data_IF_198153416466
#
_entry.id   IF_198153416466
#
_cell.length_a   1.000
_cell.length_b   1.000
_cell.length_c   1.000
_cell.angle_alpha   90.00
_cell.angle_beta   90.00
_cell.angle_gamma   90.00
#
_symmetry.space_group_name_H-M   'P 1'
#
loop_
_entity.id
_entity.type
_entity.pdbx_description
1 polymer ?
#
# COMPACT_ATOMS: atom_id res chain seq x y z
N UNK A 1 6.22 -1.10 -14.96
CA UNK A 1 5.76 0.10 -15.56
C UNK A 1 6.29 0.57 -13.44
N UNK A 2 6.86 1.93 -13.62
CA UNK A 2 6.80 2.63 -12.49
C UNK A 2 6.12 3.92 -12.74
N UNK A 3 5.68 4.51 -11.49
CA UNK A 3 4.96 6.50 -11.36
C UNK A 3 6.45 6.82 -11.44
N UNK A 4 6.24 8.22 -11.69
CA UNK A 4 7.27 9.35 -12.00
C UNK A 4 7.10 10.87 -11.45
N UNK A 5 5.88 10.59 -10.10
CA UNK A 5 5.29 11.58 -9.44
C UNK A 5 5.45 11.26 -8.17
N UNK A 6 5.38 12.56 -7.10
CA UNK A 6 5.84 11.60 -5.74
C UNK A 6 4.70 12.65 -5.00
N UNK A 7 4.61 11.92 -3.97
CA UNK A 7 3.63 13.24 -2.76
C UNK A 7 4.57 14.12 -2.38
N UNK A 8 3.94 15.37 -2.27
CA UNK A 8 4.06 16.79 -1.48
C UNK A 8 5.24 16.93 -0.34
N UNK A 9 6.42 17.47 -0.36
CA UNK A 9 6.68 17.24 1.04
C UNK A 9 7.11 18.80 1.86
N UNK A 10 7.22 18.36 3.52
CA UNK A 10 7.40 19.50 4.14
C UNK A 10 8.87 19.63 4.39
N UNK A 11 9.48 20.91 3.72
CA UNK A 11 11.01 20.91 3.47
C UNK A 11 11.74 21.03 4.99
N UNK A 12 10.87 21.94 5.66
CA UNK A 12 11.48 21.98 7.18
C UNK A 12 11.60 20.40 7.93
N UNK A 13 11.19 19.21 7.44
CA UNK A 13 11.39 18.22 7.96
C UNK A 13 13.29 17.65 7.94
N UNK A 14 13.20 17.85 6.24
CA UNK A 14 14.56 16.92 5.73
C UNK A 14 15.63 17.91 5.79
N UNK A 15 16.71 16.77 6.21
CA UNK A 15 17.97 17.30 6.60
C UNK A 15 19.12 17.43 5.17
N UNK A 16 18.21 17.27 3.98
CA UNK A 16 19.21 17.83 2.92
C UNK A 16 17.81 18.31 1.92
N UNK A 17 18.34 18.94 0.60
CA UNK A 17 17.08 19.37 -0.32
C UNK A 17 16.30 17.48 -0.69
N UNK A 18 14.70 18.00 -0.66
CA UNK A 18 14.40 16.60 -1.12
C UNK A 18 14.45 16.27 -2.40
N UNK A 19 14.70 17.29 -3.32
CA UNK A 19 14.76 17.47 -5.07
C UNK A 19 15.78 17.54 -5.44
N UNK A 20 16.92 17.03 -4.94
CA UNK A 20 18.54 17.47 -5.11
C UNK A 20 18.90 16.53 -5.93
N UNK A 21 18.73 14.77 -4.95
CA UNK A 21 19.54 13.85 -5.92
C UNK A 21 20.42 13.64 -5.32
N UNK A 22 20.60 14.34 -3.68
CA UNK A 22 22.30 14.00 -2.87
C UNK A 22 22.42 12.63 -2.60
N UNK A 23 24.05 12.52 -2.79
CA UNK A 23 24.05 10.83 -3.06
C UNK A 23 25.34 11.41 -1.91
N UNK A 24 25.36 10.53 -0.62
CA UNK A 24 25.90 11.19 0.98
C UNK A 24 26.23 9.47 1.01
N UNK A 25 27.14 9.25 1.89
CA UNK A 25 27.34 8.28 2.47
C UNK A 25 26.93 6.77 1.88
N UNK A 26 26.61 6.29 0.76
CA UNK A 26 26.37 5.45 -0.03
C UNK A 26 24.46 5.20 -0.67
N UNK A 27 24.12 6.48 -0.39
CA UNK A 27 22.95 6.33 -0.41
C UNK A 27 22.05 7.89 -1.53
N UNK A 28 21.35 7.87 -1.75
CA UNK A 28 20.45 8.82 -3.08
C UNK A 28 19.19 8.98 -2.28
N UNK A 29 19.61 10.44 -1.68
CA UNK A 29 18.36 10.98 -0.80
C UNK A 29 17.40 11.81 -1.86
N UNK A 30 16.15 11.76 -1.54
CA UNK A 30 15.28 12.62 -2.14
C UNK A 30 13.35 11.97 -1.94
N UNK A 31 12.74 12.77 -2.12
CA UNK A 31 11.24 12.75 -2.42
C UNK A 31 11.57 11.69 -3.79
N UNK A 32 10.93 10.56 -3.57
CA UNK A 32 10.49 9.46 -4.30
C UNK A 32 11.72 8.55 -4.38
N UNK A 33 12.83 8.36 -3.59
CA UNK A 33 14.12 7.66 -3.49
C UNK A 33 13.70 5.91 -3.26
N UNK A 34 12.30 5.84 -2.47
CA UNK A 34 11.79 4.10 -2.17
C UNK A 34 10.64 4.37 -2.96
N UNK A 35 9.59 5.69 -3.37
CA UNK A 35 8.64 5.42 -3.76
C UNK A 35 8.06 6.33 -4.77
N UNK A 36 8.33 5.67 -6.17
CA UNK A 36 9.33 4.88 -6.39
C UNK A 36 10.32 4.90 -7.49
N UNK A 37 10.91 6.10 -7.51
CA UNK A 37 11.94 6.50 -9.04
C UNK A 37 13.31 5.63 -8.79
N UNK A 38 13.15 4.71 -7.71
CA UNK A 38 14.50 3.82 -7.26
C UNK A 38 14.06 2.64 -8.26
N UNK A 39 12.77 2.05 -8.32
CA UNK A 39 12.75 1.24 -9.24
C UNK A 39 12.38 1.49 -10.88
N UNK A 40 11.86 2.95 -10.78
CA UNK A 40 11.39 3.19 -12.43
C UNK A 40 12.79 3.60 -13.25
N UNK A 41 13.86 3.93 -12.20
CA UNK A 41 15.16 4.21 -12.67
C UNK A 41 15.93 2.96 -13.14
N UNK A 42 15.30 2.06 -12.25
CA UNK A 42 16.19 0.63 -12.26
C UNK A 42 15.92 -0.09 -13.48
N UNK A 43 14.61 0.12 -13.80
CA UNK A 43 13.39 -0.91 -15.30
C UNK A 43 14.19 -0.09 -16.10
N UNK A 44 14.18 1.46 -16.25
CA UNK A 44 14.32 1.97 -17.61
C UNK A 44 16.08 2.04 -17.87
N UNK A 45 17.00 1.17 -16.49
CA UNK A 45 18.19 1.07 -16.83
C UNK A 45 18.20 -0.48 -17.54
N UNK A 46 17.56 -1.64 -17.29
CA UNK A 46 17.42 -2.90 -17.66
C UNK A 46 16.64 -2.80 -19.26
N UNK A 47 15.72 -1.70 -19.24
CA UNK A 47 14.85 -2.06 -20.95
C UNK A 47 15.90 -1.13 -21.44
N UNK A 48 16.89 -0.45 -21.08
CA UNK A 48 17.99 0.17 -22.45
C UNK A 48 18.45 -0.63 -22.46
N UNK A 49 19.16 -1.93 -22.09
CA UNK A 49 20.10 -2.54 -22.25
C UNK A 49 19.28 -4.13 -23.52
N UNK A 50 17.92 -3.79 -23.18
CA UNK A 50 17.23 -4.69 -24.13
C UNK A 50 17.16 -4.02 -25.42
N UNK A 51 16.73 -2.24 -25.37
CA UNK A 51 16.60 -1.86 -26.37
C UNK A 51 18.07 -1.60 -27.29
N UNK A 52 19.00 -1.65 -26.66
CA UNK A 52 20.06 -1.32 -27.40
C UNK A 52 21.05 -2.94 -27.94
N UNK A 53 19.72 -3.79 -27.66
CA UNK A 53 20.48 -5.39 -28.66
C UNK A 53 21.45 -6.14 -27.26
N UNK A 54 21.56 -5.34 -25.97
CA UNK A 54 22.62 -5.69 -25.47
C UNK A 54 22.54 -6.83 -24.98
N UNK A 55 21.18 -7.35 -24.29
CA UNK A 55 20.17 -8.47 -24.26
C UNK A 55 18.68 -8.92 -25.10
N UNK A 56 18.36 -10.06 -24.95
CA UNK A 56 17.51 -10.11 -25.86
C UNK A 56 16.64 -10.98 -25.10
N UNK A 57 14.93 -10.89 -25.89
CA UNK A 57 13.96 -11.18 -24.93
C UNK A 57 13.30 -11.91 -26.50
N UNK A 58 12.28 -13.10 -26.21
CA UNK A 58 11.39 -13.43 -27.17
C UNK A 58 10.46 -12.76 -27.50
N UNK A 59 9.71 -11.96 -26.82
CA UNK A 59 8.40 -11.40 -26.91
C UNK A 59 8.60 -10.10 -27.16
N UNK A 60 7.58 -9.57 -26.64
CA UNK A 60 7.43 -8.00 -26.75
C UNK A 60 7.80 -7.75 -25.01
N UNK A 61 9.15 -6.98 -24.67
CA UNK A 61 9.02 -5.87 -23.43
C UNK A 61 8.82 -4.31 -23.73
N UNK A 62 7.83 -4.14 -23.10
CA UNK A 62 7.34 -2.87 -22.37
C UNK A 62 7.84 -2.14 -21.17
N UNK A 63 8.07 -0.93 -21.38
CA UNK A 63 8.75 -0.16 -20.15
C UNK A 63 7.76 0.72 -20.07
N UNK A 64 6.38 1.06 -19.31
CA UNK A 64 5.64 2.32 -18.99
C UNK A 64 6.03 3.11 -17.79
N UNK A 65 6.56 4.59 -17.88
CA UNK A 65 6.73 5.47 -16.58
C UNK A 65 5.77 6.33 -16.64
N UNK A 66 4.73 6.06 -16.02
CA UNK A 66 3.07 6.81 -15.96
C UNK A 66 3.42 8.11 -14.42
N UNK A 67 2.22 8.90 -14.88
CA UNK A 67 2.00 9.98 -13.87
C UNK A 67 0.71 9.60 -13.29
N UNK A 68 0.65 10.12 -11.95
CA UNK A 68 -0.51 10.38 -11.09
C UNK A 68 -1.01 9.37 -10.07
N UNK A 69 0.26 8.85 -9.92
CA UNK A 69 -0.16 7.23 -8.89
C UNK A 69 -0.55 7.53 -7.98
N UNK A 70 0.01 8.39 -7.22
CA UNK A 70 -0.05 9.21 -6.18
C UNK A 70 -1.38 10.10 -6.11
N UNK A 71 -1.88 10.49 -7.29
CA UNK A 71 -3.44 10.56 -7.37
C UNK A 71 -4.77 10.11 -7.38
N UNK A 72 -4.26 8.50 -7.66
CA UNK A 72 -4.85 7.25 -8.15
C UNK A 72 -5.06 6.72 -9.45
N UNK A 73 -4.22 7.63 -10.16
CA UNK A 73 -3.91 6.77 -11.31
C UNK A 73 -4.63 6.85 -12.45
N UNK A 74 -5.71 8.44 -12.29
CA UNK A 74 -6.40 8.33 -13.61
C UNK A 74 -6.24 8.25 -14.45
N UNK A 75 -4.75 9.21 -14.21
CA UNK A 75 -4.43 9.74 -16.03
C UNK A 75 -3.57 9.35 -16.62
N UNK A 76 -2.93 8.71 -15.34
CA UNK A 76 -1.88 8.01 -15.70
C UNK A 76 -2.19 6.16 -16.27
N UNK A 77 -1.87 5.35 -15.22
CA UNK A 77 -1.75 3.31 -15.68
C UNK A 77 -3.45 3.57 -15.92
N UNK A 78 -4.70 4.05 -15.27
CA UNK A 78 -5.94 3.73 -15.68
C UNK A 78 -6.44 4.28 -16.83
N UNK A 79 -5.86 5.16 -17.72
CA UNK A 79 -6.29 5.87 -18.28
C UNK A 79 -5.50 5.64 -19.71
N UNK A 80 -4.42 4.82 -19.63
CA UNK A 80 -3.95 3.67 -20.71
C UNK A 80 -4.52 2.03 -21.14
N UNK A 81 -4.88 1.75 -19.55
CA UNK A 81 -5.65 0.15 -19.39
C UNK A 81 -6.93 0.89 -19.97
N UNK A 82 -7.85 1.51 -19.76
CA UNK A 82 -9.01 1.51 -20.26
C UNK A 82 -9.03 2.30 -21.75
N UNK A 83 -8.63 3.32 -22.29
CA UNK A 83 -8.75 3.79 -23.36
C UNK A 83 -7.28 3.36 -24.50
N UNK A 84 -6.61 2.64 -23.96
CA UNK A 84 -4.70 2.78 -24.91
C UNK A 84 -5.01 0.84 -24.82
N UNK A 85 -5.79 0.11 -24.10
CA UNK A 85 -4.93 -1.30 -23.94
C UNK A 85 -4.04 -1.56 -24.95
N UNK A 86 -3.96 -1.37 -25.99
CA UNK A 86 -3.40 -1.99 -27.05
C UNK A 86 -2.10 -1.49 -27.31
N UNK A 87 -1.62 -0.47 -26.55
CA UNK A 87 -0.18 -0.01 -26.27
C UNK A 87 0.57 -0.58 -24.93
N UNK A 88 -0.61 -0.76 -24.39
CA UNK A 88 -0.15 -0.99 -23.18
C UNK A 88 -0.23 -2.74 -22.70
N UNK A 89 -1.22 -3.93 -23.20
CA UNK A 89 -1.50 -4.76 -23.39
C UNK A 89 0.00 -5.63 -22.68
N UNK A 90 -0.39 -6.78 -21.98
CA UNK A 90 0.86 -7.63 -21.36
C UNK A 90 0.31 -8.78 -20.68
N UNK A 91 0.73 -9.82 -20.56
CA UNK A 91 0.66 -10.89 -19.59
C UNK A 91 1.04 -11.02 -18.14
N UNK A 92 2.53 -9.99 -18.10
CA UNK A 92 3.48 -10.10 -17.12
C UNK A 92 3.17 -8.57 -16.67
N UNK A 93 3.73 -8.46 -15.19
CA UNK A 93 4.07 -7.07 -14.78
C UNK A 93 4.69 -7.07 -14.03
N UNK A 94 5.86 -6.21 -14.05
CA UNK A 94 6.38 -5.83 -12.51
C UNK A 94 6.54 -4.24 -12.44
N UNK A 95 6.03 -3.89 -11.04
CA UNK A 95 5.56 -2.96 -10.30
C UNK A 95 6.45 -2.46 -9.06
N UNK A 96 5.87 -1.35 -8.24
CA UNK A 96 6.15 -1.56 -6.77
C UNK A 96 4.90 -2.51 -6.46
N UNK A 97 5.56 -2.95 -4.97
CA UNK A 97 6.45 -2.03 -4.04
C UNK A 97 7.51 -3.21 -3.73
N UNK A 98 8.67 -2.68 -3.46
CA UNK A 98 9.68 -3.89 -3.25
C UNK A 98 9.93 -3.20 -1.46
N UNK A 99 10.09 -4.45 -0.54
CA UNK A 99 10.53 -3.78 0.52
C UNK A 99 11.93 -4.43 1.36
N UNK A 100 12.31 -4.20 2.33
CA UNK A 100 13.13 -4.98 2.68
C UNK A 100 12.94 -6.31 3.34
N UNK A 101 13.94 -7.24 3.45
CA UNK A 101 14.08 -8.45 3.46
C UNK A 101 13.51 -9.15 5.15
N UNK A 102 13.09 -9.81 5.51
CA UNK A 102 12.52 -10.05 6.32
C UNK A 102 12.99 -11.43 7.31
N UNK A 103 13.84 -11.57 8.12
CA UNK A 103 14.85 -12.57 8.86
C UNK A 103 13.73 -13.43 9.39
N UNK A 104 13.40 -14.80 8.73
CA UNK A 104 12.88 -16.24 9.38
C UNK A 104 13.47 -17.58 9.31
N UNK A 105 12.50 -18.46 10.38
CA UNK A 105 13.29 -19.68 10.44
C UNK A 105 14.38 -20.39 9.14
N UNK A 106 13.68 -20.01 7.84
CA UNK A 106 14.18 -20.39 6.93
C UNK A 106 15.33 -19.50 5.68
N UNK A 107 16.07 -18.45 6.87
CA UNK A 107 16.62 -17.44 6.27
C UNK A 107 15.85 -16.01 6.10
N UNK A 108 16.62 -15.00 4.98
CA UNK A 108 16.14 -13.86 4.76
C UNK A 108 15.28 -14.49 3.85
N UNK A 109 13.77 -14.00 3.74
CA UNK A 109 12.76 -13.57 2.66
C UNK A 109 12.91 -12.39 1.96
N UNK A 110 11.97 -12.28 0.92
CA UNK A 110 11.91 -11.45 0.10
C UNK A 110 10.53 -11.19 -0.38
N UNK A 111 9.64 -10.06 0.42
CA UNK A 111 8.30 -9.80 0.24
C UNK A 111 8.05 -9.21 -1.34
N UNK A 112 7.31 -10.06 -1.79
CA UNK A 112 6.48 -9.76 -3.13
C UNK A 112 5.37 -9.42 -3.27
N UNK A 113 5.34 -7.90 -3.23
CA UNK A 113 4.04 -7.73 -3.62
C UNK A 113 2.71 -8.57 -4.74
N UNK A 114 1.44 -8.99 -3.95
CA UNK A 114 1.33 -9.76 -4.80
C UNK A 114 -0.42 -9.71 -4.95
N UNK A 115 -0.36 -8.76 -4.10
CA UNK A 115 -1.92 -8.58 -3.59
C UNK A 115 -1.95 -7.12 -2.64
N UNK A 116 -3.34 -6.12 -3.03
CA UNK A 116 -3.23 -5.20 -2.04
C UNK A 116 -4.89 -5.15 -1.75
N UNK A 117 -4.97 -4.58 -0.71
CA UNK A 117 -6.12 -3.58 0.15
C UNK A 117 -6.70 -3.06 -0.92
N UNK A 118 -8.11 -3.35 -0.71
CA UNK A 118 -9.01 -2.07 -1.41
C UNK A 118 -9.46 -0.91 -0.85
N UNK A 119 -8.92 0.12 -1.67
CA UNK A 119 -9.70 1.74 -1.12
C UNK A 119 -11.19 1.45 -1.26
N UNK A 120 -12.05 1.93 0.23
CA UNK A 120 -13.26 1.77 0.28
C UNK A 120 -13.62 3.41 1.29
N UNK A 121 -13.19 4.02 0.58
CA UNK A 121 -13.32 5.57 0.98
C UNK A 121 -14.64 6.20 1.52
N UNK A 122 -15.21 6.66 2.25
CA UNK A 122 -16.17 6.88 3.05
C UNK A 122 -16.58 8.39 3.49
N UNK A 123 -17.37 9.13 3.19
CA UNK A 123 -18.06 10.35 4.08
C UNK A 123 -18.74 10.27 4.58
N UNK A 124 -19.02 10.81 5.73
CA UNK A 124 -20.41 11.02 6.48
C UNK A 124 -21.24 12.28 6.71
N UNK A 125 -22.26 12.50 6.50
CA UNK A 125 -22.61 14.49 6.31
C UNK A 125 -24.18 13.66 7.66
N UNK A 126 -23.87 15.21 8.67
CA UNK A 126 -25.09 15.51 9.19
C UNK A 126 -25.34 16.76 9.47
N UNK A 127 -26.81 16.96 9.45
CA UNK A 127 -27.57 18.25 9.48
C UNK A 127 -28.40 18.37 10.33
N UNK A 128 -28.31 19.83 10.50
CA UNK A 128 -29.44 20.71 11.91
C UNK A 128 -30.04 21.59 11.61
N UNK A 129 -30.13 22.66 12.39
CA UNK A 129 -31.09 23.67 12.34
C UNK A 129 -30.01 25.05 12.82
N UNK A 130 -29.40 25.71 11.82
CA UNK A 130 -29.05 27.09 12.23
C UNK A 130 -29.21 27.77 13.55
N UNK A 131 -29.03 28.42 14.28
CA UNK A 131 -29.41 29.15 15.55
C UNK A 131 -28.51 30.13 16.47
N UNK A 132 -28.83 30.88 17.48
CA UNK A 132 -27.74 31.56 18.01
C UNK A 132 -27.41 30.87 19.08
N UNK A 133 -25.85 31.15 19.02
CA UNK A 133 -25.55 30.01 20.56
C UNK A 133 -25.60 29.86 21.91
N UNK A 134 -26.16 30.98 22.44
CA UNK A 134 -26.38 30.82 23.27
C UNK A 134 -27.62 30.77 24.05
N UNK A 135 -28.32 30.06 22.73
CA UNK A 135 -29.46 29.57 22.91
C UNK A 135 -30.36 28.40 22.34
N UNK A 136 -29.39 27.13 23.01
CA UNK A 136 -28.78 26.13 22.60
C UNK A 136 -29.88 24.80 22.89
N UNK A 137 -31.10 25.18 24.01
CA UNK A 137 -32.10 24.50 23.83
C UNK A 137 -32.95 23.81 23.00
N UNK A 138 -33.29 22.63 22.80
CA UNK A 138 -34.13 21.99 21.51
C UNK A 138 -33.30 22.63 20.12
N UNK A 139 -32.29 23.03 19.74
CA UNK A 139 -31.92 23.11 18.71
C UNK A 139 -31.20 21.75 18.05
N UNK A 140 -31.06 21.76 16.99
CA UNK A 140 -30.70 20.23 16.05
C UNK A 140 -28.68 21.15 15.64
N UNK A 141 -27.93 20.52 16.66
CA UNK A 141 -26.74 20.44 16.18
C UNK A 141 -25.84 19.50 15.22
N UNK A 142 -25.72 20.22 14.30
CA UNK A 142 -25.20 19.04 13.22
C UNK A 142 -24.31 18.39 14.19
N UNK A 143 -22.96 19.09 14.26
CA UNK A 143 -21.26 18.41 15.12
C UNK A 143 -21.70 17.92 16.20
N UNK A 144 -22.78 17.97 16.87
CA UNK A 144 -22.69 16.67 17.90
C UNK A 144 -22.54 15.43 17.52
N UNK A 145 -23.94 15.40 16.91
CA UNK A 145 -23.43 13.63 16.24
C UNK A 145 -22.74 13.22 15.28
N UNK A 146 -22.08 13.87 14.18
CA UNK A 146 -20.72 13.64 13.97
C UNK A 146 -19.77 13.59 14.74
N UNK A 147 -19.50 14.10 15.97
CA UNK A 147 -18.91 13.92 16.86
C UNK A 147 -18.63 12.59 17.53
N UNK A 148 -19.65 12.40 17.90
CA UNK A 148 -19.81 10.89 18.16
C UNK A 148 -20.05 9.87 17.30
N UNK A 149 -20.10 10.10 16.51
CA UNK A 149 -20.02 9.27 15.17
C UNK A 149 -18.70 8.59 14.81
N UNK A 150 -17.42 9.83 14.73
CA UNK A 150 -16.25 9.90 14.50
C UNK A 150 -15.51 9.22 15.85
N UNK A 151 -15.99 9.17 16.81
CA UNK A 151 -15.26 9.13 18.36
C UNK A 151 -15.88 7.27 18.38
N UNK A 152 -16.91 7.39 17.99
CA UNK A 152 -17.76 5.62 17.99
C UNK A 152 -16.75 4.66 17.07
N UNK A 153 -16.28 5.39 16.04
CA UNK A 153 -15.57 4.51 15.18
C UNK A 153 -14.28 4.09 15.49
N UNK A 154 -13.39 5.60 16.08
CA UNK A 154 -12.26 5.02 16.51
C UNK A 154 -12.26 4.53 17.89
N UNK A 155 -12.94 4.26 18.39
CA UNK A 155 -13.24 3.62 19.71
C UNK A 155 -13.87 2.10 19.62
N UNK A 156 -14.30 1.45 18.26
CA UNK A 156 -14.80 0.19 17.92
C UNK A 156 -14.22 0.15 16.37
N UNK A 157 -12.85 -0.21 16.37
CA UNK A 157 -11.95 -0.91 15.46
C UNK A 157 -12.14 -2.14 14.66
N UNK A 158 -12.49 -2.16 13.80
CA UNK A 158 -12.96 -3.68 13.22
C UNK A 158 -11.86 -4.97 14.12
N UNK A 159 -12.23 -6.56 14.18
CA UNK A 159 -11.69 -7.24 14.19
C UNK A 159 -10.99 -7.88 13.21
N UNK A 160 -9.92 -8.62 13.27
CA UNK A 160 -8.69 -9.66 12.74
C UNK A 160 -9.92 -10.39 12.07
N UNK A 161 -9.01 -9.93 10.36
CA UNK A 161 -9.64 -11.54 9.72
C UNK A 161 -8.49 -11.90 8.93
N UNK A 162 -8.05 -13.39 8.90
CA UNK A 162 -6.87 -13.72 8.66
C UNK A 162 -7.45 -14.44 7.19
N UNK A 163 -6.83 -14.02 6.17
CA UNK A 163 -7.39 -14.17 4.70
C UNK A 163 -6.15 -15.00 4.54
N UNK A 164 -6.49 -16.26 3.31
CA UNK A 164 -5.29 -16.49 2.70
C UNK A 164 -4.39 -16.05 1.94
N UNK A 165 -3.90 -14.80 1.72
CA UNK A 165 -2.62 -14.28 1.22
C UNK A 165 -2.21 -13.49 2.61
N UNK A 166 -2.66 -14.03 3.64
CA UNK A 166 -1.80 -13.72 5.16
C UNK A 166 -1.49 -15.09 5.60
N UNK A 167 -2.11 -16.11 5.53
CA UNK A 167 -1.48 -17.36 5.62
C UNK A 167 -0.13 -17.44 4.81
N UNK A 168 -0.14 -17.08 3.47
CA UNK A 168 0.68 -17.34 2.58
C UNK A 168 1.65 -16.83 2.97
N UNK A 169 1.80 -15.72 3.58
CA UNK A 169 2.76 -14.40 3.99
C UNK A 169 3.34 -15.13 5.22
N UNK A 170 2.65 -15.18 6.30
CA UNK A 170 3.08 -16.28 7.41
C UNK A 170 3.75 -17.43 7.03
N UNK A 171 3.04 -18.09 6.72
CA UNK A 171 4.29 -19.30 6.06
C UNK A 171 5.56 -18.98 4.84
N UNK A 172 5.66 -18.14 4.30
CA UNK A 172 6.43 -17.21 3.86
C UNK A 172 7.51 -16.95 4.15
N UNK A 173 7.23 -16.06 5.61
CA UNK A 173 8.26 -15.34 6.21
C UNK A 173 8.59 -16.81 7.39
N UNK A 174 7.48 -17.26 7.88
CA UNK A 174 7.85 -18.82 8.98
C UNK A 174 8.96 -17.72 10.54
N UNK A 175 8.35 -16.90 10.77
CA UNK A 175 8.76 -16.23 11.70
C UNK A 175 9.31 -17.17 13.33
N UNK A 176 10.32 -16.66 14.18
CA UNK A 176 10.49 -17.69 14.98
C UNK A 176 9.49 -17.73 16.01
N UNK A 177 10.13 -18.94 17.08
CA UNK A 177 8.79 -18.93 17.79
C UNK A 177 7.56 -19.21 17.73
N UNK A 178 6.53 -18.81 18.87
CA UNK A 178 5.28 -19.29 18.31
C UNK A 178 4.87 -18.55 17.78
N UNK A 179 5.22 -17.03 17.52
CA UNK A 179 4.98 -16.05 16.70
C UNK A 179 3.82 -16.13 15.19
N UNK A 180 4.09 -17.15 14.49
CA UNK A 180 3.60 -17.78 13.50
C UNK A 180 2.51 -18.23 13.96
N UNK A 181 1.96 -18.93 14.55
CA UNK A 181 0.79 -19.28 15.31
C UNK A 181 -0.15 -18.35 15.67
N UNK A 182 0.46 -17.64 16.59
CA UNK A 182 -0.44 -16.42 17.15
C UNK A 182 -0.64 -15.32 16.13
N UNK A 183 -0.06 -15.33 14.61
CA UNK A 183 -0.05 -14.20 14.04
C UNK A 183 -1.31 -14.98 12.82
N UNK A 184 -1.62 -16.39 12.90
CA UNK A 184 -2.50 -16.93 12.19
C UNK A 184 -3.95 -17.57 12.99
N UNK A 185 -3.85 -16.59 14.38
CA UNK A 185 -4.87 -16.84 15.04
C UNK A 185 -6.14 -15.68 15.33
N UNK A 186 -7.06 -15.64 15.00
CA UNK A 186 -7.55 -14.28 14.85
C UNK A 186 -8.29 -13.38 16.28
N UNK A 187 -7.87 -14.65 17.47
CA UNK A 187 -7.94 -14.69 19.10
C UNK A 187 -6.86 -13.74 19.82
N UNK A 188 -5.62 -14.24 18.85
CA UNK A 188 -4.60 -13.86 19.23
C UNK A 188 -3.72 -12.95 18.65
N UNK A 189 -4.02 -12.74 17.82
CA UNK A 189 -2.95 -11.75 16.73
C UNK A 189 -2.85 -10.61 17.19
N UNK A 190 -3.64 -9.73 17.88
CA UNK A 190 -3.85 -8.39 18.19
C UNK A 190 -2.96 -8.53 19.45
N UNK A 191 -2.63 -9.46 20.11
CA UNK A 191 -1.57 -9.51 21.76
C UNK A 191 -0.33 -9.63 20.72
N UNK A 192 -0.23 -10.34 19.46
CA UNK A 192 0.98 -10.61 18.86
C UNK A 192 1.39 -8.98 18.09
N UNK A 193 0.86 -8.77 17.88
CA UNK A 193 0.78 -6.89 17.05
C UNK A 193 1.40 -5.93 18.32
N UNK A 194 0.70 -6.10 19.65
CA UNK A 194 1.22 -5.38 20.15
C UNK A 194 2.85 -5.82 20.60
N UNK A 195 2.79 -7.12 21.03
CA UNK A 195 4.39 -7.61 21.08
C UNK A 195 5.42 -7.08 20.09
N UNK A 196 5.28 -7.20 19.10
CA UNK A 196 5.96 -6.84 17.60
C UNK A 196 6.10 -5.27 17.91
N UNK A 197 5.43 -4.23 18.67
CA UNK A 197 5.47 -2.96 18.71
C UNK A 197 6.80 -2.48 19.19
N UNK A 198 6.92 -3.50 19.98
CA UNK A 198 7.87 -2.98 21.62
C UNK A 198 9.28 -3.19 20.48
N UNK A 199 9.84 -3.49 19.39
CA UNK A 199 10.38 -3.82 19.07
C UNK A 199 10.33 -3.50 17.72
N UNK A 200 9.45 -3.54 16.53
CA UNK A 200 9.12 -2.50 15.33
C UNK A 200 7.82 -2.31 15.12
N UNK A 201 7.45 -1.34 15.17
CA UNK A 201 6.26 -0.30 15.57
C UNK A 201 5.68 -0.15 14.23
N UNK A 202 7.13 0.02 12.96
CA UNK A 202 6.46 -0.34 11.63
C UNK A 202 6.15 -1.82 11.01
N UNK A 203 6.55 -2.78 11.58
CA UNK A 203 6.43 -4.20 11.02
C UNK A 203 4.90 -4.38 11.68
N UNK A 204 4.62 -3.99 13.44
CA UNK A 204 3.34 -4.05 13.65
C UNK A 204 2.12 -3.04 12.93
N UNK A 205 2.39 -1.80 12.71
CA UNK A 205 1.53 -1.22 12.08
C UNK A 205 1.00 -2.48 10.28
N UNK A 206 1.99 -2.73 10.14
CA UNK A 206 2.29 -3.52 8.33
C UNK A 206 0.63 -4.67 8.99
N UNK A 207 1.81 -5.34 9.73
CA UNK A 207 0.62 -7.15 10.31
C UNK A 207 -0.54 -6.44 10.14
N UNK A 208 -0.82 -5.50 11.28
CA UNK A 208 -2.35 -4.84 11.63
C UNK A 208 -2.86 -4.72 10.52
N UNK A 209 -2.21 -3.69 9.37
CA UNK A 209 -2.98 -3.56 8.18
C UNK A 209 -3.40 -4.38 7.17
N UNK A 210 -3.01 -5.33 7.29
CA UNK A 210 -2.42 -6.25 6.41
C UNK A 210 -3.41 -7.90 6.96
N UNK A 211 -4.41 -7.50 8.17
CA UNK A 211 -5.01 -8.57 8.64
C UNK A 211 -5.93 -8.13 9.56
N UNK A 212 -6.52 -6.63 9.76
CA UNK A 212 -7.81 -6.12 9.43
C UNK A 212 -8.09 -5.38 8.23
N UNK A 213 -9.38 -5.53 8.86
CA UNK A 213 -9.95 -3.93 7.67
C UNK A 213 -9.43 -2.45 8.42
N UNK A 214 -9.38 -1.50 7.66
CA UNK A 214 -8.90 -0.26 8.42
C UNK A 214 -9.69 0.82 7.97
N UNK A 215 -9.96 1.42 9.24
CA UNK A 215 -11.20 2.94 9.51
C UNK A 215 -10.18 3.61 10.10
N UNK A 216 -9.68 4.72 9.72
CA UNK A 216 -9.23 6.23 9.90
C UNK A 216 -10.14 7.36 9.45
N UNK A 217 -11.20 8.17 10.54
CA UNK A 217 -11.61 9.18 9.96
C UNK A 217 -10.27 10.26 10.05
N UNK A 218 -9.96 10.83 8.67
CA UNK A 218 -8.99 11.73 8.58
C UNK A 218 -9.77 13.20 8.68
N UNK A 219 -10.42 13.68 8.15
CA UNK A 219 -11.17 15.09 8.36
C UNK A 219 -12.23 14.95 8.92
N UNK A 220 -12.50 16.04 9.07
CA UNK A 220 -13.47 16.40 10.15
C UNK A 220 -14.04 17.95 10.27
N UNK A 221 -15.10 18.19 9.56
CA UNK A 221 -15.74 19.84 9.39
C UNK A 221 -17.04 20.34 9.74
N UNK A 222 -17.38 21.53 10.47
CA UNK A 222 -18.47 21.74 10.84
C UNK A 222 -18.67 23.11 11.37
N UNK A 223 -19.39 24.23 11.49
CA UNK A 223 -20.07 25.03 11.95
C UNK A 223 -18.99 26.42 11.30
N UNK A 224 -19.24 27.35 11.21
CA UNK A 224 -19.10 28.46 10.34
C UNK A 224 -18.50 29.56 11.60
N UNK A 225 -18.78 29.67 12.77
CA UNK A 225 -18.50 30.54 14.27
C UNK A 225 -18.98 30.20 15.36
N UNK A 226 -18.36 30.26 16.51
CA UNK A 226 -18.36 29.72 17.61
C UNK A 226 -20.17 30.22 18.46
N UNK A 227 -20.90 31.43 17.69
CA UNK A 227 -21.89 32.15 18.12
C UNK A 227 -23.29 31.70 17.57
N UNK A 228 -22.95 30.81 16.93
CA UNK A 228 -23.89 29.99 15.66
C UNK A 228 -24.05 28.28 15.76
N UNK A 229 -24.82 27.93 15.97
CA UNK A 229 -25.71 26.75 16.24
C UNK A 229 -25.07 25.71 14.78
N UNK A 230 -24.50 24.40 14.55
CA UNK A 230 -24.24 24.72 13.21
C UNK A 230 -25.18 23.67 12.65
N UNK A 231 -25.20 23.88 11.40
CA UNK A 231 -26.36 23.30 10.42
C UNK A 231 -25.57 22.23 9.71
N UNK A 232 -24.44 21.68 9.84
CA UNK A 232 -23.95 21.00 8.91
C UNK A 232 -22.79 20.32 9.80
N UNK A 233 -21.90 19.24 9.22
CA UNK A 233 -20.69 18.67 9.84
C UNK A 233 -20.87 17.64 8.52
N UNK A 234 -19.04 17.08 8.35
CA UNK A 234 -18.80 16.71 7.65
C UNK A 234 -17.58 15.77 7.73
N UNK A 235 -17.23 14.23 7.42
CA UNK A 235 -16.17 13.95 7.71
C UNK A 235 -15.75 12.66 6.96
N UNK A 236 -14.73 12.50 6.63
CA UNK A 236 -13.95 11.62 5.51
C UNK A 236 -13.09 10.64 6.40
N UNK A 237 -13.34 9.42 5.93
CA UNK A 237 -12.62 8.46 6.46
C UNK A 237 -12.13 7.54 5.71
N UNK A 238 -11.04 7.16 5.73
CA UNK A 238 -10.14 6.32 4.86
C UNK A 238 -10.25 5.00 5.26
N UNK A 239 -11.51 4.01 4.93
CA UNK A 239 -11.15 2.81 4.82
C UNK A 239 -10.74 1.64 3.97
N UNK A 240 -10.29 0.69 4.07
CA UNK A 240 -9.18 -0.13 3.21
C UNK A 240 -10.02 -1.61 3.48
N UNK A 241 -10.35 -2.20 2.66
CA UNK A 241 -10.95 -3.53 3.10
C UNK A 241 -9.92 -4.62 2.38
N UNK A 242 -9.87 -5.77 3.13
CA UNK A 242 -9.51 -7.06 3.15
C UNK A 242 -9.60 -7.88 1.74
N UNK A 243 -8.86 -8.85 1.37
CA UNK A 243 -9.66 -9.73 0.31
C UNK A 243 -11.14 -10.47 0.50
N UNK A 244 -11.78 -10.29 -0.13
CA UNK A 244 -12.90 -10.74 0.38
C UNK A 244 -13.96 -10.38 1.25
N UNK A 245 -13.74 -9.12 1.57
CA UNK A 245 -14.49 -7.88 1.82
C UNK A 245 -15.13 -6.98 0.98
N UNK A 246 -16.13 -6.52 0.86
CA UNK A 246 -16.65 -5.37 0.33
C UNK A 246 -17.63 -4.19 0.44
N UNK A 247 -18.20 -3.08 0.08
CA UNK A 247 -18.96 -2.61 0.61
C UNK A 247 -20.01 -2.87 1.68
N UNK A 248 -20.85 -4.15 1.56
CA UNK A 248 -21.57 -4.59 2.85
C UNK A 248 -20.75 -4.63 3.73
N UNK A 249 -19.42 -5.31 3.98
CA UNK A 249 -18.56 -5.11 5.30
C UNK A 249 -18.17 -3.89 5.60
N UNK A 250 -18.01 -2.69 4.71
CA UNK A 250 -17.64 -2.14 5.46
C UNK A 250 -18.81 -1.20 5.94
N UNK A 251 -20.28 -0.78 5.15
CA UNK A 251 -21.10 -0.24 5.94
C UNK A 251 -21.84 -0.99 6.89
N UNK A 252 -21.82 -2.40 7.30
CA UNK A 252 -22.12 -3.27 8.65
C UNK A 252 -21.19 -3.09 9.88
N UNK A 253 -19.75 -2.64 9.86
CA UNK A 253 -18.87 -2.26 10.83
C UNK A 253 -19.03 -0.57 10.98
N UNK A 254 -19.63 0.03 10.08
CA UNK A 254 -20.26 1.63 10.75
C UNK A 254 -21.89 1.55 11.42
N UNK A 255 -22.70 1.00 10.89
CA UNK A 255 -23.83 0.68 11.52
C UNK A 255 -23.48 -0.19 13.11
N UNK A 256 -22.68 -1.21 13.08
CA UNK A 256 -22.12 -1.75 14.52
C UNK A 256 -21.40 -0.54 15.34
N UNK A 257 -20.74 0.02 14.58
CA UNK A 257 -19.46 0.94 15.44
C UNK A 257 -20.34 2.03 15.84
N UNK A 258 -21.53 2.61 15.34
CA UNK A 258 -22.04 3.95 15.72
C UNK A 258 -23.48 3.82 16.11
N UNK A 259 -23.85 2.64 16.14
CA UNK A 259 -25.21 2.08 16.60
C UNK A 259 -26.13 2.98 15.83
N UNK A 260 -27.59 3.26 16.45
CA UNK A 260 -28.79 3.29 16.01
C UNK A 260 -28.84 4.85 15.34
N UNK A 261 -27.71 5.58 15.75
CA UNK A 261 -27.71 6.99 15.60
C UNK A 261 -26.78 6.88 13.94
N UNK A 262 -26.13 5.72 13.51
CA UNK A 262 -26.25 5.37 12.18
C UNK A 262 -27.06 5.99 11.43
N UNK A 263 -28.43 5.48 11.13
CA UNK A 263 -29.82 5.63 10.34
C UNK A 263 -30.02 7.39 10.15
N UNK A 264 -29.44 7.47 11.28
CA UNK A 264 -29.88 9.34 11.08
C UNK A 264 -28.44 10.28 9.63
N UNK A 265 -27.46 9.58 10.24
CA UNK A 265 -26.47 9.92 9.09
C UNK A 265 -26.29 9.96 7.83
N UNK A 266 -25.97 11.00 6.99
CA UNK A 266 -26.06 10.48 4.90
C UNK A 266 -24.68 10.01 5.10
N UNK A 267 -24.61 8.43 4.55
CA UNK A 267 -23.37 7.94 4.39
C UNK A 267 -23.27 7.91 2.78
N UNK A 268 -22.12 8.87 2.21
CA UNK A 268 -21.96 8.80 1.43
C UNK A 268 -20.56 7.54 0.94
N UNK A 269 -20.64 7.05 -0.27
CA UNK A 269 -19.65 6.14 -0.72
C UNK A 269 -18.73 6.66 -1.84
N UNK A 270 -17.32 7.48 -1.76
CA UNK A 270 -16.47 7.78 -2.34
C UNK A 270 -15.35 6.96 -3.21
N UNK A 271 -15.42 6.08 -2.72
CA UNK A 271 -14.48 5.05 -3.25
C UNK A 271 -14.68 3.55 -2.71
N UNK A 272 -15.21 2.42 -3.90
CA UNK A 272 -15.44 1.44 -3.47
C UNK A 272 -14.53 0.05 -4.50
N UNK A 273 -13.50 0.49 -4.44
CA UNK A 273 -12.29 -0.52 -4.96
C UNK A 273 -11.97 -1.84 -3.91
N UNK A 274 -12.40 -3.02 -4.89
CA UNK A 274 -12.15 -4.25 -4.25
C UNK A 274 -11.00 -4.58 -4.00
N UNK A 275 -10.32 -5.24 -2.76
CA UNK A 275 -8.60 -5.80 -2.62
C UNK A 275 -8.54 -6.65 -4.34
N UNK A 276 -7.34 -6.79 -4.74
CA UNK A 276 -6.83 -7.50 -5.54
C UNK A 276 -5.98 -8.11 -5.48
N UNK A 277 -5.43 -9.47 -6.50
CA UNK A 277 -4.11 -9.86 -6.59
C UNK A 277 -4.13 -10.59 -7.31
N UNK A 278 -2.90 -10.89 -7.84
CA UNK A 278 -2.49 -12.29 -8.50
C UNK A 278 -1.72 -13.58 -7.58
N UNK A 279 -1.91 -14.20 -8.13
CA UNK A 279 -1.49 -15.88 -7.49
C UNK A 279 -0.26 -16.03 -7.60
N UNK A 280 0.66 -16.26 -6.91
CA UNK A 280 2.49 -16.45 -6.32
C UNK A 280 2.46 -17.58 -7.14
N UNK A 281 2.37 -17.73 -8.41
CA UNK A 281 2.54 -19.26 -9.12
C UNK A 281 3.01 -18.48 -10.79
N UNK A 282 2.86 -19.81 -11.54
CA UNK A 282 3.66 -19.50 -12.75
C UNK A 282 4.49 -19.13 -13.08
N UNK A 283 5.19 -18.87 -14.64
CA UNK A 283 5.99 -18.20 -15.22
C UNK A 283 6.96 -17.61 -14.57
N UNK A 284 6.26 -16.13 -14.43
CA UNK A 284 6.95 -14.84 -14.02
C UNK A 284 7.01 -15.01 -12.14
N UNK A 285 6.32 -15.67 -11.47
CA UNK A 285 7.06 -16.46 -10.01
C UNK A 285 8.02 -17.16 -9.92
N UNK A 286 8.56 -18.22 -11.00
CA UNK A 286 8.90 -19.21 -11.27
C UNK A 286 10.73 -18.20 -11.94
N UNK A 287 10.34 -16.97 -12.75
CA UNK A 287 11.56 -16.27 -12.93
C UNK A 287 12.05 -15.80 -11.73
N UNK A 288 11.72 -14.87 -11.16
CA UNK A 288 11.62 -14.16 -9.79
C UNK A 288 12.37 -15.26 -9.01
N UNK A 289 11.24 -16.40 -8.51
CA UNK A 289 12.32 -17.32 -7.69
C UNK A 289 13.84 -17.86 -8.56
N UNK A 290 14.06 -17.95 -9.46
CA UNK A 290 15.65 -18.03 -10.18
C UNK A 290 16.01 -16.96 -10.66
N UNK A 291 15.51 -15.91 -10.26
CA UNK A 291 16.70 -14.84 -10.45
C UNK A 291 16.79 -14.25 -9.07
N UNK A 292 16.08 -14.30 -8.16
CA UNK A 292 16.69 -14.10 -6.55
C UNK A 292 17.32 -15.17 -6.34
N UNK A 293 17.62 -16.40 -6.84
CA UNK A 293 18.69 -17.63 -6.38
C UNK A 293 19.87 -17.18 -6.77
N UNK A 294 20.52 -15.86 -7.99
CA UNK A 294 21.28 -15.99 -8.53
C UNK A 294 21.98 -14.54 -8.13
N UNK A 295 20.96 -13.29 -7.31
CA UNK A 295 21.20 -11.98 -7.11
C UNK A 295 21.29 -12.20 -5.82
N UNK A 296 20.87 -12.54 -4.88
CA UNK A 296 20.46 -12.79 -3.61
C UNK A 296 20.58 -14.38 -2.96
N UNK A 297 21.68 -14.75 -2.97
CA UNK A 297 22.03 -16.33 -2.72
C UNK A 297 21.16 -16.75 -1.31
N UNK A 298 20.95 -17.77 -1.13
CA UNK A 298 20.10 -17.77 0.61
C UNK A 298 18.95 -17.34 0.34
N UNK A 299 18.61 -15.99 0.14
CA UNK A 299 16.66 -15.82 0.07
C UNK A 299 16.04 -16.43 -0.86
N UNK A 300 14.66 -16.18 -0.01
CA UNK A 300 13.36 -16.81 -0.77
C UNK A 300 12.32 -16.02 -0.72
N UNK A 301 11.23 -15.71 -1.87
CA UNK A 301 10.44 -15.14 -2.03
C UNK A 301 9.31 -15.04 -1.24
N UNK A 302 8.73 -14.02 -0.59
CA UNK A 302 7.55 -14.17 0.63
C UNK A 302 5.89 -13.69 -0.15
N UNK A 303 5.27 -14.26 -0.65
CA UNK A 303 4.37 -13.51 -1.25
C UNK A 303 3.47 -13.00 -0.14
N UNK A 304 3.79 -11.54 -0.55
CA UNK A 304 2.56 -10.13 0.27
C UNK A 304 1.83 -9.66 -0.30
N UNK A 305 0.60 -9.27 0.79
CA UNK A 305 -0.10 -8.19 0.73
C UNK A 305 -0.06 -6.55 0.84
N UNK A 306 0.28 -5.72 0.48
CA UNK A 306 0.28 -4.06 1.20
C UNK A 306 -1.17 -3.58 1.24
N UNK A 307 -0.94 -3.10 2.24
CA UNK A 307 -2.22 -2.02 2.85
C UNK A 307 -2.81 -1.06 2.09
N UNK A 308 -1.90 -0.80 0.68
CA UNK A 308 -2.21 0.02 0.26
C UNK A 308 -2.27 0.27 -1.17
N UNK A 309 -2.99 0.40 -2.14
CA UNK A 309 -3.57 0.83 -3.68
C UNK A 309 -2.45 1.35 -4.98
N UNK A 310 -2.01 0.24 -5.45
CA UNK A 310 -1.14 0.53 -6.52
C UNK A 310 -1.66 0.55 -8.16
N UNK A 311 -1.38 1.46 -8.85
CA UNK A 311 -1.63 1.13 -10.62
C UNK A 311 -1.48 -0.20 -10.75
N UNK A 312 -1.04 -1.20 -10.62
CA UNK A 312 -0.83 -2.87 -11.09
C UNK A 312 -2.84 -3.33 -10.72
N UNK A 313 -3.97 -2.79 -9.87
CA UNK A 313 -4.91 -2.78 -9.65
C UNK A 313 -5.52 -2.83 -11.13
N UNK A 314 -5.05 -1.84 -11.96
CA UNK A 314 -6.03 -1.22 -13.29
C UNK A 314 -5.61 -2.74 -14.45
N UNK A 315 -4.24 -3.15 -14.41
CA UNK A 315 -4.12 -4.34 -15.28
C UNK A 315 -4.27 -5.36 -14.72
N UNK A 316 -4.12 -5.73 -13.47
CA UNK A 316 -4.77 -7.10 -12.62
C UNK A 316 -6.56 -7.15 -13.24
N UNK A 317 -7.30 -6.33 -13.23
CA UNK A 317 -8.81 -6.46 -13.70
C UNK A 317 -8.96 -7.14 -15.23
N UNK A 318 -7.53 -7.07 -15.83
CA UNK A 318 -7.34 -7.39 -17.54
C UNK A 318 -6.94 -8.47 -17.84
N UNK A 319 -6.53 -9.14 -16.29
CA UNK A 319 -5.98 -10.56 -16.40
C UNK A 319 -4.59 -10.35 -16.78
N UNK A 320 -3.81 -9.01 -16.38
CA UNK A 320 -2.24 -9.39 -16.17
C UNK A 320 -1.86 -9.93 -14.99
N UNK A 321 -1.02 -11.11 -15.32
CA UNK A 321 0.08 -10.97 -13.90
C UNK A 321 1.13 -10.18 -13.16
N UNK A 322 0.42 -9.28 -12.33
CA UNK A 322 1.40 -8.03 -11.78
C UNK A 322 1.94 -8.54 -10.47
N UNK A 323 3.28 -8.21 -10.00
CA UNK A 323 4.14 -8.22 -9.05
C UNK A 323 4.81 -6.99 -8.25
N UNK A 324 4.65 -6.81 -7.58
CA UNK A 324 5.47 -5.83 -6.74
C UNK A 324 6.88 -6.11 -6.13
N UNK A 325 7.96 -5.71 -6.68
CA UNK A 325 9.37 -6.44 -5.81
C UNK A 325 10.21 -5.43 -6.07
N UNK A 326 11.12 -5.09 -5.46
CA UNK A 326 12.59 -4.61 -5.56
C UNK A 326 13.91 -5.33 -4.04
N UNK A 327 15.20 -5.26 -4.69
CA UNK A 327 16.10 -5.58 -3.13
C UNK A 327 16.41 -4.22 -2.64
N UNK A 328 16.85 -4.67 -1.23
CA UNK A 328 17.40 -3.88 -0.47
C UNK A 328 18.54 -4.35 0.62
N UNK A 329 19.14 -3.72 0.62
CA UNK A 329 20.51 -4.13 1.21
C UNK A 329 19.85 -4.14 2.57
N UNK A 330 20.81 -4.95 4.18
CA UNK A 330 20.61 -5.07 4.91
C UNK A 330 21.10 -4.47 6.03
N UNK A 331 21.31 -2.94 5.71
CA UNK A 331 21.24 -1.81 6.38
C UNK A 331 19.66 -1.00 6.70
N UNK A 332 19.08 -1.32 6.03
CA UNK A 332 17.60 -0.57 6.02
C UNK A 332 16.55 -1.64 6.86
N UNK A 333 16.28 -1.68 8.05
CA UNK A 333 15.32 -2.43 8.46
C UNK A 333 14.08 -2.05 7.53
N UNK A 334 13.00 -3.25 8.15
CA UNK A 334 11.78 -3.09 7.70
C UNK A 334 10.89 -1.49 8.25
N UNK A 335 10.66 -1.96 9.36
CA UNK A 335 10.32 -0.73 10.30
C UNK A 335 11.23 0.81 9.70
N UNK A 336 12.09 0.95 8.93
CA UNK A 336 13.23 2.14 9.39
C UNK A 336 12.81 2.48 7.60
N UNK A 337 12.19 1.41 6.54
CA UNK A 337 11.96 1.35 5.36
C UNK A 337 10.91 1.96 5.81
N UNK A 338 9.76 1.45 6.18
CA UNK A 338 8.17 1.96 6.43
C UNK A 338 8.41 3.24 6.89
N UNK A 339 8.78 3.75 7.66
CA UNK A 339 8.75 5.14 8.03
C UNK A 339 9.96 6.40 7.33
N UNK A 340 10.19 5.98 6.13
CA UNK A 340 10.46 6.63 5.36
C UNK A 340 9.63 7.15 4.18
N UNK A 341 8.67 5.75 3.92
CA UNK A 341 7.45 6.05 3.07
C UNK A 341 6.37 7.56 3.00
N UNK A 342 6.69 8.16 2.41
CA UNK A 342 6.01 9.44 2.86
C UNK A 342 6.52 10.30 3.56
N UNK A 343 7.74 10.28 4.34
CA UNK A 343 8.06 10.45 5.32
C UNK A 343 9.55 11.64 4.99
N UNK A 344 10.33 11.54 6.01
CA UNK A 344 10.99 12.78 5.79
C UNK A 344 12.70 11.79 5.49
N UNK A 345 13.63 12.43 4.86
CA UNK A 345 14.94 12.00 4.53
C UNK A 345 14.84 10.46 3.93
N UNK A 346 13.80 10.30 3.10
CA UNK A 346 14.01 9.21 2.00
C UNK A 346 15.08 9.13 1.49
N UNK A 347 15.57 7.60 1.51
CA UNK A 347 16.72 7.38 0.60
C UNK A 347 16.82 5.89 0.41
N UNK A 348 17.48 5.68 -0.62
CA UNK A 348 17.78 4.77 -1.20
C UNK A 348 18.76 4.13 -1.20
N UNK A 349 19.57 3.35 -1.01
CA UNK A 349 21.18 3.08 -1.03
C UNK A 349 21.34 2.12 -2.75
N UNK A 350 22.90 2.85 -2.90
CA UNK A 350 23.15 2.07 -4.29
C UNK A 350 23.75 0.79 -4.37
N UNK A 351 23.70 0.48 -3.85
CA UNK A 351 23.83 -1.00 -3.54
C UNK A 351 22.25 -1.86 -3.64
N UNK A 352 20.94 -1.25 -2.91
CA UNK A 352 19.92 -1.47 -3.07
C UNK A 352 19.41 -1.29 -4.35
N UNK A 353 20.34 -0.17 -5.42
CA UNK A 353 19.15 0.43 -6.50
C UNK A 353 20.12 -0.63 -7.79
N UNK A 354 21.29 -1.15 -7.40
CA UNK A 354 21.96 -2.00 -8.17
C UNK A 354 21.51 -3.82 -8.08
N UNK A 355 21.06 -3.93 -7.07
CA UNK A 355 20.36 -5.44 -6.65
C UNK A 355 18.85 -5.43 -7.62
N UNK A 356 18.60 -4.45 -7.06
CA UNK A 356 17.18 -4.06 -7.96
C UNK A 356 17.33 -4.47 -9.50
N UNK A 357 17.89 -3.61 -10.05
CA UNK A 357 18.31 -3.73 -11.57
C UNK A 357 18.67 -5.10 -11.71
N UNK A 358 19.68 -5.57 -11.24
CA UNK A 358 20.28 -7.05 -11.54
C UNK A 358 18.98 -8.12 -11.55
N UNK A 359 18.06 -7.85 -10.29
CA UNK A 359 16.66 -8.52 -10.35
C UNK A 359 15.70 -8.53 -11.35
N UNK A 360 15.85 -7.07 -12.42
CA UNK A 360 14.73 -7.17 -12.98
C UNK A 360 15.21 -7.60 -14.27
N UNK A 361 16.67 -7.29 -14.50
CA UNK A 361 17.53 -7.85 -15.55
C UNK A 361 17.11 -9.73 -15.98
N UNK A 362 17.41 -10.57 -14.59
CA UNK A 362 17.56 -11.67 -14.39
C UNK A 362 16.28 -12.24 -14.51
N UNK A 363 14.88 -11.62 -13.95
CA UNK A 363 13.89 -11.83 -14.58
C UNK A 363 13.40 -11.87 -15.57
N UNK A 364 13.52 -11.04 -16.12
CA UNK A 364 13.02 -10.73 -17.50
C UNK A 364 13.87 -11.93 -18.60
N UNK A 365 15.48 -11.94 -18.11
CA UNK A 365 16.51 -13.15 -18.72
C UNK A 365 15.37 -14.81 -18.39
N UNK A 366 15.17 -14.61 -17.69
CA UNK A 366 14.75 -16.11 -16.88
C UNK A 366 13.46 -16.50 -17.33
N UNK A 367 12.35 -15.27 -17.72
CA UNK A 367 11.28 -15.17 -18.04
C UNK A 367 11.02 -15.59 -19.32
N UNK A 368 12.38 -14.89 -20.65
CA UNK A 368 12.18 -15.32 -21.92
C UNK A 368 12.89 -16.90 -22.37
N UNK A 369 12.96 -17.30 -21.06
CA UNK A 369 13.56 -18.93 -21.33
C UNK A 369 12.60 -19.98 -21.53
N UNK A 370 11.25 -19.60 -20.49
CA UNK A 370 9.98 -20.00 -20.79
C UNK A 370 9.11 -20.35 -21.95
N UNK A 371 9.41 -18.75 -22.94
CA UNK A 371 8.59 -18.96 -23.70
C UNK A 371 9.06 -18.85 -24.65
#
# INVERSE_FOLDING_TARGET
MGHTDVVPVNRDGWSVDPFAGERRDGFVWGRGAIDMLNQTAAMAAVFKRFASGEHRYPGDLVFLAVADEEAGGKLGARWLVEDHWAWVSTDYLLTEIGTPALAGRRGMGIPVTVAEKGPQWRRLHTRGAPGHGSQPYATSNALVPMAAAVAALGANPPGAHITEEWRRFVEGWDPPGDLAADLLDPDRIDAAIDRLAFDDIGLARWVHACTHMTVSPNTLHGGVKVNVVADRADAEIDVRSLPGQDETDVRDHFRKAIGPAFDEIEYEVVEATKANGSAPAGPLWEALTSAISEVAPGRHLIPAMIPVGTDARFFRRRGTVAYGVGLFEDRVGFGDFLRMFHGHDERVSEVSLSMTADLFLRTVERLGEQV
#
